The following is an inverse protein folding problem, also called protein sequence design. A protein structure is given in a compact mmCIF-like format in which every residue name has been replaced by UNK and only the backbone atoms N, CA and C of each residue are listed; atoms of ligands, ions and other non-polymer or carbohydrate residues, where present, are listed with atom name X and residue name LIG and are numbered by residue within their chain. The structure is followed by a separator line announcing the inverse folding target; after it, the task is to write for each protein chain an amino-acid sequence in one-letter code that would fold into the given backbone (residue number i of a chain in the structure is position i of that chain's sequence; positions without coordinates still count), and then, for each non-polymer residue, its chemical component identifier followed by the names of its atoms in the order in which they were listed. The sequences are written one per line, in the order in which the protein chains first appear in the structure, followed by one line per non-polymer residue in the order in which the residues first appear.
data_IF_810307693824
#
_entry.id   IF_810307693824
#
_cell.length_a   1.000
_cell.length_b   1.000
_cell.length_c   1.000
_cell.angle_alpha   90.00
_cell.angle_beta   90.00
_cell.angle_gamma   90.00
#
_symmetry.space_group_name_H-M   'P 1'
#
loop_
_entity.id
_entity.type
_entity.pdbx_description
1 polymer ?
#
# COMPACT_ATOMS: atom_id res chain seq x y z
N UNK A 1 5.95 2.49 -23.97
CA UNK A 1 4.45 2.74 -23.32
C UNK A 1 4.16 3.64 -22.55
N UNK A 2 2.93 4.09 -22.21
CA UNK A 2 2.70 5.24 -21.13
C UNK A 2 2.75 4.59 -19.89
N UNK A 3 3.75 4.95 -19.07
CA UNK A 3 4.22 4.70 -17.81
C UNK A 3 3.02 5.16 -16.58
N UNK A 4 1.97 4.28 -16.65
CA UNK A 4 1.02 5.28 -15.76
C UNK A 4 1.83 5.04 -14.28
N UNK A 5 1.89 6.34 -13.39
CA UNK A 5 2.74 6.36 -12.40
C UNK A 5 1.85 5.51 -11.72
N UNK A 6 1.95 4.35 -10.72
CA UNK A 6 0.69 4.02 -9.57
C UNK A 6 0.86 4.54 -8.73
N UNK A 7 -0.02 4.83 -7.61
CA UNK A 7 -0.33 6.07 -6.71
C UNK A 7 -1.32 5.05 -6.19
N UNK A 8 -1.15 5.36 -4.42
CA UNK A 8 -2.15 4.86 -3.36
C UNK A 8 -2.02 5.73 -1.93
N UNK A 9 -2.89 6.36 -1.62
CA UNK A 9 -3.01 6.80 -0.57
C UNK A 9 -2.13 5.83 0.83
N UNK A 10 -2.00 6.41 1.94
CA UNK A 10 -1.59 5.65 2.98
C UNK A 10 -2.42 4.89 3.50
N UNK A 11 -4.03 5.26 3.77
CA UNK A 11 -5.14 4.77 4.13
C UNK A 11 -5.26 3.51 3.08
N UNK A 12 -5.10 3.47 1.97
CA UNK A 12 -5.12 2.29 0.79
C UNK A 12 -4.11 1.50 1.15
N UNK A 13 -3.06 1.47 1.78
CA UNK A 13 -1.99 1.12 2.05
C UNK A 13 -1.79 0.20 3.23
N UNK A 14 -2.44 0.48 4.51
CA UNK A 14 -2.74 0.52 5.66
C UNK A 14 -4.13 -0.93 4.90
N UNK A 15 -4.87 -0.30 4.28
CA UNK A 15 -5.89 -1.46 4.45
C UNK A 15 -5.56 -2.51 3.84
N UNK A 16 -5.24 -2.18 2.56
CA UNK A 16 -4.23 -3.67 1.99
C UNK A 16 -3.83 -4.38 2.82
N UNK A 17 -2.92 -4.00 3.39
CA UNK A 17 -2.01 -4.90 4.82
C UNK A 17 -2.59 -5.54 5.70
N UNK A 18 -4.23 -5.10 5.91
CA UNK A 18 -4.95 -5.35 6.78
C UNK A 18 -5.87 -6.08 6.21
N UNK A 19 -6.16 -6.42 5.30
CA UNK A 19 -6.97 -7.18 4.28
C UNK A 19 -6.22 -8.64 4.54
N UNK A 20 -4.81 -8.35 4.10
CA UNK A 20 -4.44 -9.72 4.08
C UNK A 20 -3.07 -10.18 5.33
N UNK A 21 -3.69 -9.80 6.39
CA UNK A 21 -3.48 -9.79 7.44
C UNK A 21 -2.65 -10.00 7.92
N UNK A 22 -1.68 -9.03 7.68
CA UNK A 22 -0.08 -8.87 7.95
C UNK A 22 0.02 -7.52 8.96
N UNK A 23 1.05 -7.86 9.61
CA UNK A 23 1.33 -6.66 10.90
C UNK A 23 2.44 -5.59 9.36
N UNK A 24 2.73 -4.55 10.35
CA UNK A 24 3.70 -3.74 8.87
C UNK A 24 4.67 -4.41 8.89
N UNK A 25 5.31 -4.99 9.75
CA UNK A 25 6.64 -6.03 9.66
C UNK A 25 6.62 -6.68 9.02
N UNK A 26 5.70 -7.56 8.73
CA UNK A 26 5.55 -8.42 7.95
C UNK A 26 5.28 -8.00 6.51
N UNK A 27 4.59 -7.14 6.35
CA UNK A 27 4.50 -6.31 4.76
C UNK A 27 5.80 -5.77 4.31
N UNK A 28 6.28 -5.46 5.45
CA UNK A 28 7.97 -4.72 4.99
C UNK A 28 8.85 -5.63 4.66
N UNK A 29 9.13 -7.33 5.26
CA UNK A 29 9.27 -8.54 4.97
C UNK A 29 9.40 -8.63 3.99
N UNK A 30 8.01 -8.88 3.64
CA UNK A 30 7.74 -9.19 1.59
C UNK A 30 8.31 -8.46 0.57
N UNK A 31 8.02 -6.93 1.05
CA UNK A 31 8.15 -6.01 -0.44
C UNK A 31 9.88 -5.78 -0.01
N UNK A 32 10.78 -6.38 0.69
CA UNK A 32 12.19 -5.77 1.44
C UNK A 32 12.73 -4.58 1.70
N UNK A 33 11.45 -3.85 2.51
CA UNK A 33 12.43 -2.46 3.16
C UNK A 33 11.70 -2.51 4.51
N UNK A 34 12.33 -1.36 5.35
CA UNK A 34 11.91 -1.60 6.73
C UNK A 34 10.97 -1.58 7.06
N UNK A 35 9.90 -1.74 8.02
CA UNK A 35 9.00 -1.29 8.66
C UNK A 35 8.46 0.05 9.46
N UNK A 36 9.68 0.60 9.74
CA UNK A 36 9.26 2.36 9.48
C UNK A 36 8.76 3.13 8.40
N UNK A 37 9.31 2.48 7.11
CA UNK A 37 9.23 3.09 6.06
C UNK A 37 7.64 2.49 5.73
N UNK A 38 6.59 1.32 6.06
CA UNK A 38 5.72 0.65 5.68
C UNK A 38 4.22 1.99 7.01
N UNK A 39 5.47 2.37 8.15
CA UNK A 39 5.01 3.19 8.83
C UNK A 39 4.83 4.63 8.27
N UNK A 40 5.73 5.30 7.77
CA UNK A 40 5.69 6.56 7.01
C UNK A 40 4.46 6.57 6.08
N UNK A 41 4.36 5.85 5.42
CA UNK A 41 3.58 5.44 4.13
C UNK A 41 1.82 5.49 4.38
N UNK A 42 1.91 4.52 6.15
CA UNK A 42 0.39 4.59 6.22
C UNK A 42 0.24 5.50 7.06
N UNK A 43 0.87 6.75 7.43
CA UNK A 43 1.02 7.91 8.54
C UNK A 43 0.49 9.01 7.33
N UNK A 44 0.57 9.04 6.22
CA UNK A 44 0.35 9.48 5.07
C UNK A 44 -1.72 10.12 4.55
N UNK A 45 -1.99 8.98 5.59
CA UNK A 45 -3.48 9.18 5.31
C UNK A 45 -4.27 9.16 3.84
N UNK A 46 -5.28 10.17 3.88
CA UNK A 46 -5.67 10.43 2.67
C UNK A 46 -4.56 11.28 1.45
N UNK A 47 -3.53 11.17 1.92
CA UNK A 47 -1.99 11.63 0.54
C UNK A 47 -2.05 10.65 -0.24
N UNK A 48 -2.32 10.75 -1.39
CA UNK A 48 -1.48 9.75 -2.39
C UNK A 48 0.09 10.17 -2.45
N UNK A 49 0.77 8.59 -2.33
CA UNK A 49 1.99 8.46 -2.55
C UNK A 49 2.07 7.59 -3.91
N UNK A 50 3.55 7.64 -4.44
CA UNK A 50 4.27 7.09 -5.35
C UNK A 50 5.95 6.81 -4.88
N UNK A 51 6.24 5.53 -5.88
CA UNK A 51 7.57 4.84 -5.02
C UNK A 51 7.35 3.38 -5.66
N UNK A 52 8.70 2.77 -5.97
CA UNK A 52 8.66 0.84 -5.47
C UNK A 52 7.99 0.32 -4.42
N UNK A 53 8.12 1.15 -3.46
CA UNK A 53 6.84 0.44 -2.49
C UNK A 53 5.69 0.54 -2.73
N UNK A 54 5.09 1.24 -3.34
CA UNK A 54 3.54 1.83 -3.75
C UNK A 54 3.02 0.71 -5.02
N UNK A 55 4.35 0.28 -5.87
CA UNK A 55 4.31 -0.16 -6.45
C UNK A 55 4.03 -2.01 -6.50
N UNK A 56 5.20 -2.31 -5.19
CA UNK A 56 5.14 -4.20 -4.62
C UNK A 56 3.51 -4.23 -4.41
N UNK A 57 3.26 -2.92 -3.60
CA UNK A 57 1.63 -2.96 -2.22
C UNK A 57 0.96 -3.14 -3.29
N UNK A 58 0.62 -2.65 -4.44
CA UNK A 58 -0.56 -2.90 -5.83
C UNK A 58 -0.46 -4.02 -6.25
N UNK A 59 0.68 -4.76 -6.24
CA UNK A 59 0.74 -5.88 -7.03
C UNK A 59 0.44 -6.97 -6.10
N UNK A 60 0.88 -6.75 -4.41
CA UNK A 60 -0.03 -7.52 -3.48
C UNK A 60 -1.52 -7.88 -3.65
N UNK A 61 -2.12 -6.20 -3.69
CA UNK A 61 -3.11 -6.37 -3.42
C UNK A 61 -4.28 -6.57 -4.86
N UNK A 62 -3.52 -6.95 -5.82
CA UNK A 62 -3.96 -7.08 -7.94
C UNK A 62 -3.85 -9.20 -6.93
N UNK A 63 -2.88 -9.10 -6.69
CA UNK A 63 -2.66 -11.30 -6.37
C UNK A 63 -3.90 -11.84 -5.26
N UNK A 64 -4.25 -10.59 -4.11
CA UNK A 64 -5.36 -10.97 -3.46
C UNK A 64 -6.60 -10.61 -4.03
N UNK A 65 -6.98 -10.51 -4.83
CA UNK A 65 -7.93 -9.47 -5.60
C UNK A 65 -8.40 -8.74 -4.73
N UNK A 66 -7.70 -7.48 -4.26
CA UNK A 66 -8.40 -6.63 -3.02
C UNK A 66 -8.65 -5.40 -4.23
N UNK A 67 -10.16 -5.32 -3.93
CA UNK A 67 -10.79 -3.97 -4.92
C UNK A 67 -10.06 -2.43 -4.02
N UNK A 68 -9.29 -2.38 -4.95
CA UNK A 68 -8.12 -0.93 -3.89
C UNK A 68 -9.33 0.25 -4.56
N UNK A 69 -9.70 0.22 -5.61
CA UNK A 69 -11.21 1.33 -5.90
C UNK A 69 -11.89 1.50 -4.64
N UNK A 70 -12.27 0.98 -4.56
CA UNK A 70 -13.43 0.79 -3.03
C UNK A 70 -13.55 1.50 -1.90
N UNK A 71 -11.70 1.16 -1.50
CA UNK A 71 -10.80 1.62 -0.34
C UNK A 71 -11.24 3.30 -0.28
N UNK A 72 -12.21 3.85 -0.11
CA UNK A 72 -12.38 5.01 -0.11
C UNK A 72 -11.90 5.39 1.32
N UNK A 73 -10.52 6.34 1.52
CA UNK A 73 -10.16 6.66 2.74
C UNK A 73 -11.12 7.59 3.00
N UNK A 74 -11.77 7.13 4.20
CA UNK A 74 -12.41 7.45 5.17
C UNK A 74 -11.78 8.18 6.12
N UNK A 75 -12.01 9.60 6.39
CA UNK A 75 -11.48 10.99 7.17
C UNK A 75 -11.16 10.88 8.43
#
# INVERSE_FOLDING_TARGET
MSGRTVKLSGNQIKAIRLAIGDSQAALAERIAVSQPAIFRLERKGSQFVSGPEVILIRQIAEQHRIDIDSIVGNE
#
